data_IF_232889237275
#
_entry.id   IF_232889237275
#
_cell.length_a   1.000
_cell.length_b   1.000
_cell.length_c   1.000
_cell.angle_alpha   90.00
_cell.angle_beta   90.00
_cell.angle_gamma   90.00
#
_symmetry.space_group_name_H-M   'P 1'
#
loop_
_entity.id
_entity.type
_entity.pdbx_description
1 polymer ?
#
# COMPACT_ATOMS: atom_id res chain seq x y z
N UNK A 1 -10.65 -19.86 14.68
CA UNK A 1 -10.36 -20.89 15.42
C UNK A 1 -10.28 -22.34 14.24
N UNK A 2 -9.91 -22.80 14.24
CA UNK A 2 -9.22 -23.54 12.74
C UNK A 2 -9.46 -25.04 13.09
N UNK A 3 -9.99 -26.10 12.93
CA UNK A 3 -10.18 -27.32 12.32
C UNK A 3 -9.37 -27.56 11.68
N UNK A 4 -8.41 -29.04 11.85
CA UNK A 4 -7.84 -29.64 11.16
C UNK A 4 -7.95 -31.05 11.40
N UNK A 5 -7.89 -31.34 9.72
CA UNK A 5 -8.40 -33.04 9.50
C UNK A 5 -7.36 -33.47 9.19
N UNK A 6 -7.01 -34.39 9.31
CA UNK A 6 -5.57 -35.61 9.04
C UNK A 6 -6.42 -36.90 8.14
N UNK A 7 -5.80 -36.96 6.98
CA UNK A 7 -6.19 -38.92 6.09
C UNK A 7 -4.94 -39.26 5.90
N UNK A 8 -5.22 -40.33 6.73
CA UNK A 8 -4.11 -40.92 5.67
C UNK A 8 -5.02 -42.15 4.69
N UNK A 9 -4.47 -42.49 3.30
CA UNK A 9 -4.92 -42.81 2.47
C UNK A 9 -4.23 -43.94 1.87
N UNK A 10 -3.56 -44.94 2.22
CA UNK A 10 -2.23 -45.46 1.64
C UNK A 10 -0.93 -44.36 1.66
N UNK A 11 -0.19 -44.12 0.94
CA UNK A 11 1.10 -43.54 1.50
C UNK A 11 1.14 -41.89 1.12
N UNK A 12 -0.34 -41.50 1.25
CA UNK A 12 -0.88 -40.15 0.67
C UNK A 12 -1.09 -39.86 2.37
N UNK A 13 -0.79 -38.61 3.03
CA UNK A 13 -1.31 -37.99 3.89
C UNK A 13 -1.97 -36.81 3.59
N UNK A 14 -2.78 -36.65 3.68
CA UNK A 14 -4.08 -35.03 3.59
C UNK A 14 -3.98 -34.80 4.78
N UNK A 15 -3.90 -33.18 4.87
CA UNK A 15 -4.29 -32.10 5.74
C UNK A 15 -5.52 -30.90 4.84
N UNK A 16 -6.46 -31.41 5.50
CA UNK A 16 -7.41 -30.20 5.34
C UNK A 16 -7.74 -28.87 6.92
N UNK A 17 -7.93 -28.10 6.36
CA UNK A 17 -7.75 -26.95 7.05
C UNK A 17 -8.86 -25.93 7.05
N UNK A 18 -9.70 -26.17 7.89
CA UNK A 18 -10.81 -25.25 7.93
C UNK A 18 -11.16 -24.23 8.82
N UNK A 19 -11.35 -23.10 8.45
CA UNK A 19 -11.48 -21.93 9.42
C UNK A 19 -13.27 -21.57 9.30
N UNK A 20 -13.32 -20.64 10.18
CA UNK A 20 -14.06 -19.46 9.93
C UNK A 20 -14.15 -18.32 10.06
N UNK A 21 -14.57 -17.22 9.39
CA UNK A 21 -13.89 -16.03 9.24
C UNK A 21 -14.26 -15.41 10.54
N UNK A 22 -13.30 -15.06 11.44
CA UNK A 22 -13.44 -14.79 12.73
C UNK A 22 -13.92 -13.17 12.77
N UNK A 23 -13.38 -12.32 11.43
CA UNK A 23 -13.09 -10.89 11.56
C UNK A 23 -13.52 -10.32 10.01
N UNK A 24 -14.32 -9.37 9.70
CA UNK A 24 -14.73 -8.88 8.42
C UNK A 24 -13.58 -7.63 8.37
N UNK A 25 -12.92 -6.72 7.61
CA UNK A 25 -12.59 -5.43 7.13
C UNK A 25 -13.15 -4.58 6.31
N UNK A 26 -13.50 -3.58 6.29
CA UNK A 26 -13.95 -2.47 5.63
C UNK A 26 -13.03 -1.47 5.47
N UNK A 27 -13.22 -0.84 4.22
CA UNK A 27 -11.80 0.33 4.05
C UNK A 27 -12.30 1.27 3.38
N UNK A 28 -12.38 2.91 4.14
CA UNK A 28 -12.62 4.22 3.91
C UNK A 28 -11.76 4.21 2.45
N UNK A 29 -13.01 5.13 1.49
CA UNK A 29 -12.30 5.57 0.42
C UNK A 29 -11.32 6.61 0.97
N UNK A 30 -10.36 7.15 0.35
CA UNK A 30 -9.32 7.52 0.18
C UNK A 30 -9.13 9.44 0.53
N UNK A 31 -9.06 9.93 1.83
CA UNK A 31 -9.37 10.87 1.49
C UNK A 31 -7.90 11.96 1.92
N UNK A 32 -8.02 13.11 0.86
CA UNK A 32 -7.28 14.09 0.27
C UNK A 32 -7.15 14.78 1.23
N UNK A 33 -5.88 14.84 2.27
CA UNK A 33 -5.69 15.85 3.44
C UNK A 33 -5.10 17.08 3.02
N UNK A 34 -3.83 16.70 2.50
CA UNK A 34 -3.28 17.94 1.47
C UNK A 34 -2.75 17.53 0.40
N UNK A 35 -2.37 18.46 -0.79
CA UNK A 35 -1.39 18.55 -1.53
C UNK A 35 -0.67 19.90 -1.75
N UNK A 36 1.00 18.79 -1.93
CA UNK A 36 1.81 20.01 -2.65
C UNK A 36 2.41 19.91 -3.90
N UNK A 37 2.23 21.43 -4.03
CA UNK A 37 2.73 21.20 -5.82
C UNK A 37 4.29 21.06 -6.21
N UNK A 38 4.26 20.69 -7.49
CA UNK A 38 5.90 20.94 -7.70
C UNK A 38 6.34 21.76 -7.45
N UNK A 39 8.01 21.73 -7.24
CA UNK A 39 8.77 23.05 -7.11
C UNK A 39 9.16 23.73 -8.39
N UNK A 40 8.73 25.12 -8.32
CA UNK A 40 9.22 25.86 -9.74
C UNK A 40 10.32 25.32 -10.20
N UNK A 41 10.61 25.72 -11.32
CA UNK A 41 11.75 25.83 -12.23
C UNK A 41 13.17 26.33 -12.32
N UNK A 42 13.88 25.91 -12.04
CA UNK A 42 15.67 26.34 -11.54
C UNK A 42 16.32 26.72 -12.51
N UNK A 43 16.76 27.29 -12.85
CA UNK A 43 18.25 26.98 -13.75
C UNK A 43 19.26 27.38 -12.90
N UNK A 44 20.30 26.37 -13.30
CA UNK A 44 21.58 26.68 -12.47
C UNK A 44 22.64 26.62 -13.80
N UNK A 45 23.76 27.84 -13.47
CA UNK A 45 24.73 27.84 -14.97
C UNK A 45 25.66 26.93 -14.28
N UNK A 46 26.22 25.81 -15.74
CA UNK A 46 27.54 24.69 -15.23
C UNK A 46 28.38 24.82 -16.29
N UNK A 47 30.28 25.60 -15.70
CA UNK A 47 31.00 25.24 -16.99
C UNK A 47 31.15 24.19 -17.21
N UNK A 48 30.69 23.12 -16.54
CA UNK A 48 31.13 21.72 -17.40
C UNK A 48 29.96 21.46 -18.87
N UNK A 49 29.14 22.03 -19.11
CA UNK A 49 28.33 22.25 -20.20
C UNK A 49 28.87 22.91 -21.24
N UNK A 50 28.40 22.62 -22.84
CA UNK A 50 28.50 22.96 -23.44
C UNK A 50 27.77 24.61 -23.83
N UNK A 51 28.43 25.41 -24.71
CA UNK A 51 27.96 27.22 -24.61
C UNK A 51 26.21 26.86 -25.09
N UNK A 52 25.40 27.36 -24.74
CA UNK A 52 24.25 27.65 -25.05
C UNK A 52 23.20 26.25 -24.80
N UNK A 53 23.49 25.20 -24.38
CA UNK A 53 22.94 24.13 -23.86
C UNK A 53 22.18 24.01 -22.97
N UNK A 54 20.92 23.19 -22.75
CA UNK A 54 20.17 23.09 -21.36
C UNK A 54 20.48 21.41 -21.16
N UNK A 55 19.77 21.04 -19.79
CA UNK A 55 19.79 19.91 -19.30
C UNK A 55 18.77 19.84 -18.44
N UNK A 56 17.88 19.04 -18.95
CA UNK A 56 17.02 18.51 -17.07
C UNK A 56 17.64 17.66 -16.51
N UNK A 57 18.11 18.22 -15.20
CA UNK A 57 18.53 17.01 -14.32
C UNK A 57 17.76 16.79 -13.33
N UNK A 58 16.34 17.28 -13.08
CA UNK A 58 15.50 16.72 -12.61
C UNK A 58 13.87 17.13 -12.66
N UNK A 59 13.02 16.14 -12.05
CA UNK A 59 11.77 16.36 -12.53
C UNK A 59 10.99 16.57 -11.53
N UNK A 60 10.32 18.01 -11.29
CA UNK A 60 9.64 18.39 -9.97
C UNK A 60 8.26 17.32 -9.87
N UNK A 61 7.63 17.04 -9.04
CA UNK A 61 6.47 16.47 -9.05
C UNK A 61 5.64 16.83 -7.73
N UNK A 62 4.35 16.36 -8.09
CA UNK A 62 3.66 17.54 -7.20
C UNK A 62 3.66 15.96 -6.05
N UNK A 63 3.22 16.22 -4.79
CA UNK A 63 3.06 15.36 -3.63
C UNK A 63 1.57 15.43 -3.31
N UNK A 64 0.89 14.40 -2.29
CA UNK A 64 -0.21 14.63 -1.35
C UNK A 64 -0.29 14.06 0.11
N UNK A 65 -1.10 14.10 0.79
CA UNK A 65 -0.88 14.23 1.98
C UNK A 65 -2.66 13.10 1.64
N UNK A 66 -2.59 11.56 1.72
CA UNK A 66 -3.85 11.04 1.65
C UNK A 66 -4.40 10.16 3.16
N UNK A 67 -4.84 9.96 3.43
CA UNK A 67 -5.53 8.97 4.96
C UNK A 67 -6.57 8.14 4.43
N UNK A 68 -6.22 6.53 4.69
CA UNK A 68 -6.99 5.48 4.31
C UNK A 68 -7.54 4.90 5.77
N UNK A 69 -8.93 5.12 6.30
CA UNK A 69 -8.97 3.95 7.45
C UNK A 69 -9.41 2.38 6.86
N UNK A 70 -8.48 1.83 7.83
CA UNK A 70 -9.63 0.40 7.60
C UNK A 70 -10.12 -0.02 9.00
N UNK A 71 -11.25 0.18 8.70
CA UNK A 71 -11.95 -0.86 10.31
C UNK A 71 -12.58 -2.65 10.54
N UNK A 72 -11.87 -3.16 11.50
CA UNK A 72 -11.82 -3.94 11.63
C UNK A 72 -13.18 -4.64 12.18
N UNK A 73 -14.06 -5.63 12.23
CA UNK A 73 -15.00 -6.09 13.10
C UNK A 73 -14.86 -7.36 13.56
N UNK A 74 -14.76 -7.82 14.48
CA UNK A 74 -14.57 -9.13 15.06
C UNK A 74 -15.95 -9.89 15.06
N UNK A 75 -15.90 -10.92 14.94
CA UNK A 75 -17.44 -11.84 15.22
C UNK A 75 -17.54 -11.81 16.58
N UNK A 76 -16.80 -11.56 17.73
CA UNK A 76 -17.04 -11.35 19.18
C UNK A 76 -17.41 -10.07 19.56
N UNK A 77 -17.48 -8.78 18.83
CA UNK A 77 -18.34 -7.56 18.72
C UNK A 77 -17.01 -6.24 18.84
N UNK A 78 -15.95 -6.95 18.91
CA UNK A 78 -14.63 -6.00 19.33
C UNK A 78 -14.37 -5.82 17.57
N UNK A 79 -13.73 -4.32 17.80
CA UNK A 79 -13.72 -3.22 16.81
C UNK A 79 -11.81 -2.85 16.81
N UNK A 80 -10.90 -2.80 15.56
CA UNK A 80 -10.00 -2.25 15.83
C UNK A 80 -9.89 -1.02 14.16
#
# INVERSE_FOLDING_TARGET
>A
NILIQTEVKGVYLTFRFFGTKDRTATWSDPVLLSRTPALPTRFIVSPAMRPQSFQQVDFAAEGASVRVTRAVQFTDGRQL
#
